data_IF_198503607517
#
_entry.id   IF_198503607517
#
_cell.length_a   1.000
_cell.length_b   1.000
_cell.length_c   1.000
_cell.angle_alpha   90.00
_cell.angle_beta   90.00
_cell.angle_gamma   90.00
#
_symmetry.space_group_name_H-M   'P 1'
#
loop_
_entity.id
_entity.type
_entity.pdbx_description
1 polymer ?
#
# COMPACT_ATOMS: atom_id res chain seq x y z
N UNK A 1 23.27 4.76 12.62
CA UNK A 1 22.90 4.03 10.99
C UNK A 1 24.33 3.66 10.35
N UNK A 2 23.86 2.53 10.75
CA UNK A 2 25.50 1.54 9.78
C UNK A 2 24.44 1.40 7.96
N UNK A 3 25.11 1.49 6.98
CA UNK A 3 25.45 1.12 5.80
C UNK A 3 23.79 1.86 5.16
N UNK A 4 23.60 2.99 5.97
CA UNK A 4 22.36 3.84 5.10
C UNK A 4 20.69 3.24 5.54
N UNK A 5 20.65 2.18 6.54
CA UNK A 5 19.47 2.26 7.60
C UNK A 5 19.99 2.10 8.79
N UNK A 6 18.90 2.58 9.83
CA UNK A 6 18.62 2.28 11.04
C UNK A 6 17.72 1.15 11.31
N UNK A 7 18.52 0.57 12.80
CA UNK A 7 17.90 -0.91 12.83
C UNK A 7 16.91 0.03 14.49
N UNK A 8 15.60 -0.34 14.82
CA UNK A 8 14.84 0.22 15.45
C UNK A 8 13.67 -0.90 16.09
N UNK A 9 13.70 -1.09 17.54
CA UNK A 9 13.01 -1.84 18.07
C UNK A 9 11.60 -1.22 18.45
N UNK A 10 10.69 -1.99 18.41
CA UNK A 10 9.44 -1.25 18.38
C UNK A 10 8.44 -2.24 19.07
N UNK A 11 7.70 -1.60 20.00
CA UNK A 11 6.80 -2.49 20.43
C UNK A 11 5.30 -2.30 19.64
N UNK A 12 4.91 -3.01 19.65
CA UNK A 12 3.43 -3.14 18.53
C UNK A 12 2.43 -3.86 19.83
N UNK A 13 1.38 -2.97 19.68
CA UNK A 13 0.38 -3.69 20.58
C UNK A 13 -0.46 -4.68 20.23
N UNK A 14 -1.28 -5.41 21.00
CA UNK A 14 -2.02 -6.99 20.72
C UNK A 14 -3.13 -6.42 19.10
N UNK A 15 -2.87 -7.36 17.98
CA UNK A 15 -3.46 -7.08 16.88
C UNK A 15 -2.38 -7.13 15.97
N UNK A 16 -2.83 -6.90 14.38
CA UNK A 16 -2.12 -6.72 13.46
C UNK A 16 -1.92 -5.69 13.01
N UNK A 17 -1.00 -5.49 12.10
CA UNK A 17 -0.16 -4.38 11.83
C UNK A 17 0.51 -4.31 10.15
N UNK A 18 0.13 -3.41 9.74
CA UNK A 18 0.90 -3.19 8.56
C UNK A 18 2.06 -2.05 8.95
N UNK A 19 2.94 -2.26 8.26
CA UNK A 19 4.00 -1.41 8.54
C UNK A 19 4.11 -0.78 6.50
N UNK A 20 3.98 0.64 7.12
CA UNK A 20 3.64 1.82 6.27
C UNK A 20 4.93 1.35 4.79
N UNK A 21 6.24 1.53 4.90
CA UNK A 21 7.01 1.42 4.27
C UNK A 21 7.18 0.17 3.49
N UNK A 22 7.08 -0.99 3.77
CA UNK A 22 7.65 -2.50 3.48
C UNK A 22 6.30 -3.08 3.53
N UNK A 23 5.04 -2.71 3.31
CA UNK A 23 4.11 -3.45 3.25
C UNK A 23 4.10 -4.57 3.93
N UNK A 24 4.67 -4.81 4.94
CA UNK A 24 5.09 -6.28 5.78
C UNK A 24 3.59 -5.99 6.79
N UNK A 25 2.56 -7.40 7.46
CA UNK A 25 1.50 -7.46 8.15
C UNK A 25 2.96 -8.62 9.45
N UNK A 26 2.58 -7.49 10.24
CA UNK A 26 3.30 -8.08 11.43
C UNK A 26 1.99 -8.11 12.76
N UNK A 27 2.49 -9.12 13.48
CA UNK A 27 1.62 -9.63 15.24
C UNK A 27 2.49 -8.96 15.53
N UNK A 28 0.80 -8.22 16.40
CA UNK A 28 1.07 -7.92 18.06
C UNK A 28 1.31 -8.26 19.09
N UNK A 29 1.25 -7.60 20.52
CA UNK A 29 2.45 -7.79 21.12
C UNK A 29 3.67 -8.03 21.84
N UNK A 30 4.35 -8.08 20.80
CA UNK A 30 5.89 -8.53 20.94
C UNK A 30 6.75 -7.09 20.77
N UNK A 31 7.62 -7.26 21.42
CA UNK A 31 8.41 -6.55 20.05
C UNK A 31 9.34 -6.81 19.24
N UNK A 32 9.27 -6.27 17.94
CA UNK A 32 10.11 -6.20 16.35
C UNK A 32 10.70 -5.35 16.42
N UNK A 33 12.42 -6.09 15.90
CA UNK A 33 13.23 -5.37 14.89
C UNK A 33 12.88 -5.13 13.77
N UNK A 34 13.09 -3.81 13.54
CA UNK A 34 13.19 -3.41 12.01
C UNK A 34 13.73 -2.80 11.55
N UNK A 35 14.45 -2.56 10.21
CA UNK A 35 15.19 -1.99 9.66
C UNK A 35 14.67 -0.85 8.64
N UNK A 36 14.85 0.48 8.93
CA UNK A 36 14.73 1.76 7.96
C UNK A 36 15.93 1.84 7.30
N UNK A 37 15.29 2.39 5.95
CA UNK A 37 16.12 3.76 5.08
C UNK A 37 15.87 4.67 5.40
N UNK A 38 17.26 6.00 5.46
CA UNK A 38 16.88 7.20 5.98
C UNK A 38 15.95 8.30 5.54
N UNK A 39 15.31 7.54 4.57
CA UNK A 39 13.51 8.05 4.08
C UNK A 39 12.31 7.62 4.28
N UNK A 40 13.07 6.33 5.08
CA UNK A 40 11.97 5.63 6.05
C UNK A 40 12.11 5.42 7.53
N UNK A 41 10.50 5.64 8.16
CA UNK A 41 10.85 5.75 8.89
C UNK A 41 9.16 5.17 9.64
N UNK A 42 9.27 4.37 10.89
CA UNK A 42 8.56 3.31 11.57
C UNK A 42 6.96 4.01 11.56
N UNK A 43 6.34 3.59 10.89
CA UNK A 43 4.50 4.04 10.77
C UNK A 43 3.69 2.51 10.77
N UNK A 44 3.35 2.18 11.42
CA UNK A 44 2.42 1.05 11.50
C UNK A 44 0.86 1.59 11.92
N UNK A 45 0.56 0.97 11.19
CA UNK A 45 -1.72 1.22 10.80
C UNK A 45 -2.19 -0.07 11.45
N UNK A 46 -3.42 0.46 11.82
CA UNK A 46 -3.80 -1.32 12.00
C UNK A 46 -4.54 -2.27 10.95
N UNK A 47 -3.95 -3.32 10.71
CA UNK A 47 -4.31 -3.95 9.81
C UNK A 47 -5.64 -4.04 9.47
N UNK A 48 -6.08 -4.05 7.95
CA UNK A 48 -7.50 -3.97 7.62
C UNK A 48 -8.39 -2.66 8.07
N UNK A 49 -7.81 -1.80 8.73
CA UNK A 49 -7.71 -0.18 8.55
C UNK A 49 -8.17 0.42 7.13
N UNK A 50 -9.53 1.51 7.36
CA UNK A 50 -9.72 2.31 6.30
C UNK A 50 -9.34 3.58 6.83
N UNK A 51 -8.49 4.50 5.89
CA UNK A 51 -8.20 5.52 6.60
C UNK A 51 -8.70 6.54 4.98
N UNK A 52 -9.35 7.23 6.02
CA UNK A 52 -9.97 9.03 4.73
C UNK A 52 -8.19 9.84 5.14
N UNK A 53 -7.90 10.41 3.75
CA UNK A 53 -6.86 11.05 3.85
C UNK A 53 -7.14 12.47 2.87
N UNK A 54 -6.04 13.49 3.30
CA UNK A 54 -6.35 14.46 2.08
C UNK A 54 -5.13 13.74 0.69
N UNK A 55 -5.92 14.64 -0.43
CA UNK A 55 -4.78 13.83 -1.76
C UNK A 55 -3.11 14.66 -0.94
N UNK A 56 -2.34 13.98 -2.04
CA UNK A 56 -0.97 14.51 -2.10
C UNK A 56 -0.88 15.99 -2.29
N UNK A 57 -1.97 16.66 -3.47
CA UNK A 57 -1.54 18.21 -3.75
C UNK A 57 -2.26 19.50 -2.89
N UNK A 58 -2.75 18.57 -1.46
CA UNK A 58 -3.63 19.48 -0.96
C UNK A 58 -2.39 20.44 0.17
N UNK A 59 -2.61 21.35 -0.17
CA UNK A 59 -1.17 22.75 0.94
C UNK A 59 -1.46 22.63 2.03
N UNK A 60 -2.85 22.87 2.36
CA UNK A 60 -3.92 23.47 3.64
C UNK A 60 -4.73 22.77 3.58
N UNK A 61 -5.52 22.54 4.77
CA UNK A 61 -6.46 21.74 5.00
C UNK A 61 -8.26 22.73 4.94
N UNK A 62 -7.86 24.25 4.54
CA UNK A 62 -9.04 25.16 4.63
C UNK A 62 -9.37 24.66 2.93
N UNK A 63 -10.92 24.76 2.81
CA UNK A 63 -11.53 24.50 1.37
C UNK A 63 -10.76 23.40 0.15
N UNK A 64 -9.97 22.23 1.00
CA UNK A 64 -10.17 21.12 -0.04
C UNK A 64 -10.63 19.47 1.01
N UNK A 65 -12.01 20.02 1.04
CA UNK A 65 -12.89 18.80 1.51
C UNK A 65 -13.91 17.94 0.10
N UNK A 66 -13.95 18.42 -0.62
CA UNK A 66 -14.37 18.03 -1.85
C UNK A 66 -14.27 17.46 -2.35
N UNK A 67 -12.74 16.36 -2.07
CA UNK A 67 -12.30 14.96 -2.82
C UNK A 67 -11.43 14.49 -1.76
N UNK A 68 -11.66 13.17 -1.55
CA UNK A 68 -11.19 12.64 0.04
C UNK A 68 -10.31 11.56 -0.95
N UNK A 69 -8.94 11.04 -0.37
CA UNK A 69 -8.37 10.19 -0.47
C UNK A 69 -8.99 8.81 0.46
N UNK A 70 -9.58 7.79 -0.02
CA UNK A 70 -9.61 6.35 0.87
C UNK A 70 -8.76 5.14 1.12
N UNK A 71 -7.53 5.50 1.73
CA UNK A 71 -6.86 3.47 1.33
C UNK A 71 -7.74 3.32 2.26
N UNK A 72 -7.23 1.69 1.76
CA UNK A 72 -7.75 0.42 2.41
C UNK A 72 -6.18 -0.27 2.83
N UNK A 73 -6.59 -0.88 3.74
CA UNK A 73 -4.78 -1.68 4.12
C UNK A 73 -5.22 -2.86 4.05
N UNK A 74 -4.57 -3.78 4.14
CA UNK A 74 -4.75 -5.49 3.67
C UNK A 74 -4.88 -6.37 5.41
N UNK A 75 -5.53 -7.53 5.35
CA UNK A 75 -5.23 -7.89 7.04
C UNK A 75 -6.10 -7.55 8.05
N UNK A 76 -6.45 -7.63 9.26
CA UNK A 76 -6.96 -7.61 10.31
C UNK A 76 -8.74 -8.45 10.14
N UNK A 77 -8.89 -9.11 9.50
CA UNK A 77 -9.77 -10.09 8.97
C UNK A 77 -10.79 -9.65 7.94
N UNK A 78 -12.16 -10.28 8.00
CA UNK A 78 -12.98 -9.77 6.83
C UNK A 78 -13.90 -9.14 6.47
N UNK A 79 -13.64 -8.12 7.72
CA UNK A 79 -14.30 -6.78 8.01
C UNK A 79 -14.02 -5.69 8.31
N UNK A 80 -14.19 -4.64 8.39
CA UNK A 80 -13.30 -3.29 8.68
C UNK A 80 -14.56 -2.25 8.62
N UNK A 81 -14.06 -1.47 9.61
CA UNK A 81 -15.21 0.02 9.86
C UNK A 81 -14.49 0.98 10.33
N UNK A 82 -14.98 2.23 9.74
CA UNK A 82 -14.60 3.47 10.23
C UNK A 82 -15.38 4.73 9.74
N UNK A 83 -15.48 5.69 10.61
CA UNK A 83 -16.47 6.65 10.82
C UNK A 83 -15.37 7.65 10.76
N UNK A 84 -15.82 8.62 9.44
CA UNK A 84 -15.25 9.71 9.19
C UNK A 84 -16.42 11.11 10.02
N UNK A 85 -15.75 11.33 10.66
CA UNK A 85 -16.05 12.45 11.36
C UNK A 85 -15.31 14.31 10.93
N UNK A 86 -16.07 14.82 10.34
CA UNK A 86 -16.14 15.85 10.18
C UNK A 86 -17.21 17.04 10.99
N UNK A 87 -16.57 18.26 10.89
CA UNK A 87 -16.86 19.61 11.71
C UNK A 87 -16.38 21.12 10.56
N UNK A 88 -16.59 22.24 10.68
CA UNK A 88 -16.40 23.00 10.16
C UNK A 88 -15.11 23.63 10.50
N UNK A 89 -14.24 22.88 11.39
CA UNK A 89 -12.82 23.48 12.10
C UNK A 89 -12.53 24.60 12.69
N UNK A 90 -13.22 25.81 12.58
CA UNK A 90 -13.57 27.00 13.07
C UNK A 90 -13.52 27.28 14.12
N UNK A 91 -15.09 26.94 14.97
CA UNK A 91 -15.70 27.17 16.44
C UNK A 91 -15.40 25.89 16.99
N UNK A 92 -16.65 26.26 18.30
CA UNK A 92 -16.51 25.22 19.74
C UNK A 92 -18.09 24.29 19.37
N UNK A 93 -18.54 24.62 18.25
CA UNK A 93 -19.91 23.70 18.29
C UNK A 93 -20.15 22.33 17.38
N UNK A 94 -18.48 21.73 17.87
CA UNK A 94 -18.07 20.85 17.31
C UNK A 94 -18.84 19.50 17.40
N UNK A 95 -19.26 19.39 18.96
CA UNK A 95 -19.97 18.48 19.92
C UNK A 95 -21.69 18.55 19.11
N UNK A 96 -22.27 19.14 18.43
CA UNK A 96 -23.89 19.63 17.95
C UNK A 96 -23.48 19.89 16.62
N UNK A 97 -22.54 20.38 15.86
CA UNK A 97 -22.51 20.57 14.44
C UNK A 97 -21.42 19.94 14.05
N UNK A 98 -21.54 18.76 12.92
CA UNK A 98 -20.52 18.08 12.95
C UNK A 98 -21.73 16.82 12.10
N UNK A 99 -21.25 16.39 10.86
CA UNK A 99 -21.63 14.70 10.37
C UNK A 99 -20.14 13.93 10.21
N UNK A 100 -20.68 12.73 10.18
CA UNK A 100 -20.41 11.57 9.91
C UNK A 100 -20.85 10.57 8.91
N UNK A 101 -19.51 9.93 8.20
CA UNK A 101 -19.90 9.52 6.92
C UNK A 101 -19.19 7.91 7.85
N UNK A 102 -19.84 6.77 7.72
CA UNK A 102 -19.43 5.34 7.56
C UNK A 102 -19.16 4.77 6.66
N UNK A 103 -17.50 4.59 6.69
CA UNK A 103 -16.92 3.50 5.59
C UNK A 103 -16.45 1.90 6.00
N UNK A 104 -16.72 0.98 5.39
CA UNK A 104 -16.86 -0.18 5.54
C UNK A 104 -16.65 -0.77 4.50
N UNK A 105 -15.32 -2.26 5.02
CA UNK A 105 -15.17 -2.54 3.93
C UNK A 105 -15.30 -4.36 4.31
N UNK A 106 -16.07 -5.24 3.31
CA UNK A 106 -15.60 -6.43 3.32
C UNK A 106 -15.45 -7.17 2.43
N UNK A 107 -14.39 -8.30 2.77
CA UNK A 107 -14.03 -9.30 2.15
C UNK A 107 -14.36 -10.94 2.05
N UNK A 108 -14.87 -11.33 1.20
CA UNK A 108 -15.45 -12.45 1.30
C UNK A 108 -14.42 -13.29 -0.24
N UNK A 109 -13.58 -14.48 0.32
CA UNK A 109 -12.86 -15.16 -0.80
C UNK A 109 -12.09 -13.57 -1.90
N UNK A 110 -12.44 -14.21 -3.09
CA UNK A 110 -11.52 -13.01 -4.21
C UNK A 110 -12.68 -11.58 -4.27
N UNK A 111 -14.30 -11.77 -3.54
CA UNK A 111 -14.65 -10.28 -3.47
C UNK A 111 -14.00 -9.94 -2.65
N UNK A 112 -14.17 -8.03 -2.83
CA UNK A 112 -14.39 -6.89 -1.84
C UNK A 112 -15.24 -5.68 -1.80
N UNK A 113 -15.96 -5.70 -1.18
CA UNK A 113 -17.10 -4.53 -0.98
C UNK A 113 -16.68 -3.47 -0.27
N UNK A 114 -16.63 -2.21 -0.85
CA UNK A 114 -16.37 -1.21 -0.10
C UNK A 114 -17.38 -0.47 -0.09
N UNK A 115 -18.28 0.15 1.14
CA UNK A 115 -19.15 1.16 1.38
C UNK A 115 -18.52 2.28 1.86
N UNK A 116 -18.94 3.66 0.61
CA UNK A 116 -19.05 4.84 1.47
C UNK A 116 -20.46 5.08 1.62
N UNK A 117 -20.64 5.21 2.98
CA UNK A 117 -22.02 5.54 3.20
C UNK A 117 -22.50 6.39 3.16
N UNK A 118 -23.77 7.26 3.21
CA UNK A 118 -24.36 8.25 3.33
C UNK A 118 -23.52 8.79 4.73
N UNK A 119 -23.83 9.95 4.41
CA UNK A 119 -23.44 11.39 5.38
C UNK A 119 -24.43 11.50 6.38
N UNK A 120 -24.12 11.61 7.66
CA UNK A 120 -25.32 12.02 8.67
C UNK A 120 -25.09 12.82 9.26
N UNK A 121 -25.62 13.85 9.96
CA UNK A 121 -25.75 14.87 10.48
C UNK A 121 -25.29 16.54 9.59
N UNK A 122 -24.61 17.36 9.76
CA UNK A 122 -24.60 18.79 9.11
C UNK A 122 -23.71 19.78 10.50
N UNK A 123 -23.13 20.53 9.38
CA UNK A 123 -22.19 21.96 10.11
C UNK A 123 -22.28 22.62 8.87
N UNK A 124 -22.01 23.79 9.40
CA UNK A 124 -21.92 24.76 8.79
C UNK A 124 -20.92 25.13 7.18
N UNK A 125 -21.32 24.98 6.32
CA UNK A 125 -20.57 25.45 4.85
C UNK A 125 -19.96 23.54 4.31
N UNK A 126 -20.50 22.78 4.63
CA UNK A 126 -19.78 21.40 4.56
C UNK A 126 -20.63 21.25 2.68
N UNK A 127 -19.44 20.66 2.27
CA UNK A 127 -19.38 19.92 0.50
C UNK A 127 -21.16 19.13 0.51
N UNK A 128 -21.46 19.62 -0.32
CA UNK A 128 -22.89 18.80 -0.79
C UNK A 128 -22.64 17.88 -1.89
N UNK A 129 -21.60 17.90 -2.91
CA UNK A 129 -21.22 16.54 -3.79
C UNK A 129 -19.56 17.00 -3.13
N UNK A 130 -19.36 14.99 -3.50
CA UNK A 130 -17.90 14.52 -3.20
C UNK A 130 -17.55 13.94 -4.29
N UNK A 131 -15.83 13.83 -4.63
CA UNK A 131 -15.60 12.24 -5.22
C UNK A 131 -14.70 12.25 -3.87
N UNK A 132 -14.03 11.10 -5.05
CA UNK A 132 -13.01 10.00 -3.95
C UNK A 132 -12.37 9.40 -4.39
N UNK A 133 -10.96 9.16 -3.93
CA UNK A 133 -9.90 8.36 -4.84
C UNK A 133 -9.70 6.90 -3.78
N UNK A 134 -10.16 5.76 -4.18
CA UNK A 134 -9.65 5.05 -3.43
C UNK A 134 -8.97 3.75 -3.75
N UNK A 135 -7.47 4.03 -2.71
CA UNK A 135 -6.31 3.25 -2.78
C UNK A 135 -6.21 2.04 -2.14
N UNK A 136 -6.29 0.54 -2.46
CA UNK A 136 -6.50 -0.74 -2.17
C UNK A 136 -5.42 -1.03 -2.13
N UNK A 137 -4.62 -0.98 -0.84
CA UNK A 137 -3.24 -1.55 -0.94
C UNK A 137 -2.76 -3.44 -0.78
N UNK A 138 -1.33 -3.54 -1.24
CA UNK A 138 -1.35 -5.04 -1.30
C UNK A 138 -2.12 -5.88 -2.03
N UNK A 139 -2.79 -5.46 -3.30
CA UNK A 139 -3.94 -5.83 -4.44
C UNK A 139 -3.21 -6.38 -5.18
N UNK A 140 -4.19 -7.54 -5.54
CA UNK A 140 -4.34 -8.20 -6.72
C UNK A 140 -4.74 -7.75 -7.75
N UNK A 141 -4.05 -7.05 -9.56
CA UNK A 141 -5.04 -6.67 -10.22
C UNK A 141 -6.25 -7.50 -10.55
N UNK A 142 -8.01 -6.46 -10.54
CA UNK A 142 -9.26 -7.14 -10.32
C UNK A 142 -9.24 -7.61 -11.76
N UNK A 143 -10.34 -8.56 -11.66
CA UNK A 143 -11.08 -8.93 -13.07
C UNK A 143 -12.15 -8.37 -13.04
N UNK A 144 -12.66 -7.50 -12.09
CA UNK A 144 -13.84 -6.50 -12.46
C UNK A 144 -13.49 -5.36 -11.47
N UNK A 145 -14.22 -4.18 -11.35
CA UNK A 145 -14.64 -3.15 -10.60
C UNK A 145 -15.75 -2.91 -11.08
N UNK A 146 -16.67 -2.40 -10.08
CA UNK A 146 -18.33 -1.71 -10.41
C UNK A 146 -18.69 -1.00 -9.26
N UNK A 147 -18.95 0.15 -9.41
CA UNK A 147 -19.27 1.55 -8.60
C UNK A 147 -20.99 1.65 -8.79
N UNK A 148 -21.54 1.30 -7.72
CA UNK A 148 -22.83 1.60 -7.49
C UNK A 148 -23.89 0.58 -8.77
N UNK A 149 -22.99 -0.58 -8.97
CA UNK A 149 -23.73 -1.89 -10.14
C UNK A 149 -23.08 -1.42 -11.40
N UNK A 150 -22.04 -0.42 -11.75
CA UNK A 150 -21.58 0.08 -13.23
C UNK A 150 -20.25 -0.19 -12.85
N UNK A 151 -19.80 -0.40 -14.33
CA UNK A 151 -18.68 -1.38 -14.85
C UNK A 151 -18.02 0.38 -14.25
N UNK A 152 -16.08 0.50 -13.38
CA UNK A 152 -16.08 1.36 -13.29
C UNK A 152 -14.62 1.44 -13.80
N UNK A 153 -13.92 2.34 -14.20
CA UNK A 153 -12.28 2.58 -14.39
C UNK A 153 -11.79 2.40 -13.29
N UNK A 154 -10.18 1.90 -13.63
CA UNK A 154 -9.37 2.03 -12.78
C UNK A 154 -7.85 1.69 -13.12
N UNK A 155 -6.73 1.74 -12.32
CA UNK A 155 -5.83 2.26 -12.40
C UNK A 155 -5.01 1.04 -11.65
N UNK A 156 -3.50 0.56 -11.97
CA UNK A 156 -3.15 -0.14 -10.86
C UNK A 156 -1.68 0.14 -10.70
N UNK A 157 -1.10 0.57 -9.68
CA UNK A 157 -0.09 1.01 -9.53
C UNK A 157 1.18 -0.29 -9.37
N UNK A 158 2.04 -0.41 -10.02
CA UNK A 158 2.68 -1.05 -10.01
C UNK A 158 4.13 -1.23 -8.83
N UNK A 159 4.11 0.25 -8.92
CA UNK A 159 5.11 0.98 -7.65
C UNK A 159 4.56 0.72 -6.41
N UNK A 160 3.43 0.84 -6.27
CA UNK A 160 2.76 0.45 -4.83
C UNK A 160 1.92 -1.20 -4.49
N UNK A 161 1.77 -1.65 -5.41
CA UNK A 161 0.96 -2.82 -5.54
C UNK A 161 -0.18 -2.16 -5.71
N UNK A 162 -0.64 -1.62 -5.55
CA UNK A 162 -1.98 -0.83 -5.65
C UNK A 162 -2.93 -0.83 -6.39
N UNK A 163 -4.56 -0.94 -5.97
CA UNK A 163 -5.74 -0.71 -7.50
C UNK A 163 -5.74 0.78 -6.91
N UNK A 164 -5.98 1.37 -7.95
CA UNK A 164 -6.65 2.78 -7.57
C UNK A 164 -7.85 3.52 -8.61
N UNK A 165 -9.19 3.46 -8.01
CA UNK A 165 -10.06 3.61 -8.14
C UNK A 165 -10.60 4.95 -8.05
N UNK A 166 -11.31 6.07 -9.19
CA UNK A 166 -11.78 7.17 -8.93
C UNK A 166 -13.34 7.09 -9.00
N UNK A 167 -13.59 7.34 -7.92
CA UNK A 167 -15.20 7.56 -8.16
C UNK A 167 -15.58 8.94 -8.06
N UNK A 168 -16.38 9.65 -9.52
CA UNK A 168 -16.93 10.73 -9.43
C UNK A 168 -17.70 11.26 -8.36
N UNK A 169 -17.53 12.89 -8.34
CA UNK A 169 -18.32 13.67 -7.73
C UNK A 169 -19.55 13.28 -7.25
N UNK A 170 -20.35 12.78 -6.46
CA UNK A 170 -21.81 12.34 -6.39
C UNK A 170 -22.20 13.12 -4.38
N UNK A 171 -23.69 13.50 -4.63
CA UNK A 171 -24.10 13.86 -3.50
C UNK A 171 -24.19 12.95 -2.32
N UNK A 172 -23.50 13.51 -1.27
CA UNK A 172 -23.01 12.76 -0.18
C UNK A 172 -24.21 12.47 0.92
N UNK A 173 -25.07 12.22 0.28
CA UNK A 173 -26.32 11.53 0.98
C UNK A 173 -26.94 10.70 0.56
N UNK A 174 -26.16 10.07 -0.79
CA UNK A 174 -26.22 8.74 -1.36
C UNK A 174 -24.91 8.12 -0.74
N UNK A 175 -25.14 6.77 -0.91
CA UNK A 175 -23.94 5.56 -0.36
C UNK A 175 -23.83 5.39 -1.67
N UNK A 176 -22.40 5.13 -1.89
CA UNK A 176 -21.40 4.31 -2.67
C UNK A 176 -20.26 3.32 -2.51
N UNK A 177 -21.34 2.43 -3.18
CA UNK A 177 -20.82 1.36 -3.17
C UNK A 177 -20.07 0.51 -3.97
N UNK A 178 -18.74 0.22 -3.43
CA UNK A 178 -17.62 -0.22 -4.69
C UNK A 178 -17.37 -1.89 -4.63
N UNK A 179 -17.43 -2.34 -5.52
CA UNK A 179 -17.23 -3.94 -5.88
C UNK A 179 -16.00 -4.21 -6.66
N UNK A 180 -15.31 -5.50 -6.04
CA UNK A 180 -13.78 -5.76 -6.62
C UNK A 180 -14.18 -7.04 -6.49
N UNK A 181 -13.90 -7.88 -7.58
CA UNK A 181 -13.64 -9.07 -8.11
C UNK A 181 -12.10 -9.69 -8.15
N UNK A 182 -11.06 -10.06 -7.55
CA UNK A 182 -10.14 -10.42 -7.90
C UNK A 182 -9.69 -12.10 -8.30
N UNK A 183 -8.69 -12.62 -9.22
CA UNK A 183 -8.12 -13.57 -9.85
C UNK A 183 -8.74 -14.76 -7.99
N UNK A 184 -8.78 -15.71 -8.50
CA UNK A 184 -8.67 -16.85 -7.53
C UNK A 184 -7.34 -17.39 -6.85
N UNK A 185 -6.31 -16.82 -7.95
CA UNK A 185 -4.90 -17.18 -7.55
C UNK A 185 -4.67 -16.78 -6.05
N UNK A 186 -3.80 -17.45 -5.54
CA UNK A 186 -3.47 -16.73 -4.04
C UNK A 186 -2.16 -16.23 -4.14
N UNK A 187 -1.51 -15.42 -3.91
CA UNK A 187 -0.39 -14.38 -4.09
C UNK A 187 0.41 -13.98 -3.08
N UNK A 188 1.84 -14.24 -2.82
CA UNK A 188 2.32 -13.70 -1.11
C UNK A 188 2.90 -12.32 -1.70
N UNK A 189 2.12 -11.44 -1.02
CA UNK A 189 2.25 -10.38 -0.89
C UNK A 189 2.76 -9.14 0.31
N UNK A 190 2.59 -9.86 1.35
CA UNK A 190 3.35 -9.73 2.36
C UNK A 190 5.04 -9.21 2.38
N UNK A 191 5.38 -7.88 2.81
CA UNK A 191 6.23 -7.52 2.72
C UNK A 191 6.80 -7.45 1.39
N UNK A 192 5.98 -7.62 0.31
CA UNK A 192 6.50 -7.29 -1.44
C UNK A 192 6.96 -6.02 -1.84
N UNK A 193 6.46 -5.29 -1.47
CA UNK A 193 6.21 -3.56 -1.37
C UNK A 193 7.94 -2.95 -1.33
N UNK A 194 7.98 -3.40 0.01
CA UNK A 194 9.89 -3.18 0.98
C UNK A 194 10.47 -3.89 0.04
N UNK A 195 10.52 -5.25 -0.31
CA UNK A 195 11.74 -5.78 -0.84
C UNK A 195 11.83 -5.33 -2.19
N UNK A 196 11.21 -5.31 -2.96
CA UNK A 196 11.14 -5.16 -4.52
C UNK A 196 11.70 -3.68 -4.53
N UNK A 197 11.07 -2.82 -3.73
CA UNK A 197 12.30 -1.29 -4.14
C UNK A 197 13.08 -1.10 -3.60
N UNK A 198 13.61 -2.16 -2.36
CA UNK A 198 14.88 -2.11 -1.70
C UNK A 198 16.36 -2.79 -2.90
N UNK A 199 15.56 -3.77 -2.97
CA UNK A 199 15.96 -4.52 -4.39
C UNK A 199 15.64 -3.39 -5.69
N UNK A 200 15.31 -2.70 -6.30
CA UNK A 200 15.41 -2.00 -7.36
C UNK A 200 16.36 -0.56 -7.35
N UNK A 201 15.97 -0.16 -5.71
CA UNK A 201 16.98 1.62 -5.09
C UNK A 201 18.34 0.74 -5.26
N UNK A 202 18.17 -0.62 -4.73
CA UNK A 202 19.81 -0.73 -4.36
C UNK A 202 20.71 -1.72 -5.55
N UNK A 203 20.01 -1.90 -6.94
CA UNK A 203 20.61 -2.31 -7.96
C UNK A 203 21.14 -1.19 -8.56
N UNK A 204 19.75 -0.09 -8.66
CA UNK A 204 20.59 1.56 -9.20
C UNK A 204 21.84 2.16 -8.57
N UNK A 205 22.02 1.72 -7.06
CA UNK A 205 23.50 2.12 -6.29
C UNK A 205 24.42 1.27 -6.50
N UNK A 206 23.82 0.30 -7.28
CA UNK A 206 25.31 -1.14 -7.40
C UNK A 206 25.84 -0.47 -8.69
N UNK A 207 25.07 0.05 -9.79
CA UNK A 207 25.56 0.82 -11.02
C UNK A 207 26.88 1.62 -11.16
N UNK A 208 26.46 2.56 -9.86
CA UNK A 208 27.29 3.91 -9.12
C UNK A 208 28.73 3.28 -8.54
N UNK A 209 28.48 1.80 -7.87
CA UNK A 209 30.11 1.24 -7.20
C UNK A 209 30.69 0.27 -8.71
N UNK A 210 29.78 -0.10 -9.29
CA UNK A 210 30.10 -1.04 -10.45
C UNK A 210 29.91 -0.47 -11.58
N UNK A 211 30.45 0.58 -12.37
CA UNK A 211 29.97 1.07 -13.77
C UNK A 211 30.00 0.24 -14.76
N UNK A 212 30.50 -0.48 -14.79
CA UNK A 212 30.16 -1.94 -15.81
C UNK A 212 29.89 -3.07 -16.04
N UNK A 213 29.09 -2.71 -14.45
CA UNK A 213 27.90 -4.22 -14.44
C UNK A 213 26.55 -3.88 -15.50
N UNK A 214 26.61 -5.60 -15.74
CA UNK A 214 25.63 -6.08 -16.80
C UNK A 214 24.64 -6.92 -16.34
N UNK A 215 23.53 -6.65 -15.54
CA UNK A 215 22.78 -7.43 -15.23
C UNK A 215 22.11 -8.99 -16.01
N UNK A 216 22.66 -9.76 -14.93
CA UNK A 216 21.91 -11.21 -15.93
C UNK A 216 20.63 -11.02 -15.34
N UNK A 217 19.87 -11.49 -16.44
CA UNK A 217 18.72 -11.80 -16.79
C UNK A 217 17.62 -11.90 -15.22
N UNK A 218 17.66 -12.94 -14.74
CA UNK A 218 17.32 -12.87 -13.28
C UNK A 218 17.51 -11.92 -12.37
N UNK A 219 18.61 -11.41 -12.26
CA UNK A 219 19.03 -10.57 -10.89
C UNK A 219 17.97 -8.99 -11.34
N UNK A 220 18.34 -8.41 -13.17
CA UNK A 220 17.55 -7.63 -13.85
C UNK A 220 16.12 -7.96 -13.22
N UNK A 221 15.45 -8.80 -13.45
CA UNK A 221 13.87 -9.12 -13.27
C UNK A 221 13.28 -8.70 -12.10
N UNK A 222 14.02 -8.94 -11.11
CA UNK A 222 13.82 -8.89 -9.73
C UNK A 222 13.78 -7.00 -9.60
N UNK A 223 14.69 -6.21 -10.09
CA UNK A 223 15.16 -5.32 -10.13
C UNK A 223 13.28 -4.23 -10.71
N UNK A 224 12.88 -4.86 -11.76
CA UNK A 224 12.02 -4.32 -12.51
C UNK A 224 11.06 -5.16 -12.76
N UNK A 225 10.26 -5.43 -11.28
CA UNK A 225 9.34 -6.45 -11.36
C UNK A 225 8.01 -5.18 -11.00
N UNK A 226 7.81 -3.88 -10.30
CA UNK A 226 7.01 -3.49 -10.33
C UNK A 226 6.80 -2.63 -12.17
N UNK A 227 7.33 -2.44 -12.78
CA UNK A 227 7.34 -1.98 -14.29
C UNK A 227 6.78 -3.34 -14.84
N UNK A 228 6.97 -4.68 -14.59
CA UNK A 228 6.41 -5.94 -14.97
C UNK A 228 5.10 -6.28 -14.73
N UNK A 229 4.95 -5.71 -13.64
CA UNK A 229 3.53 -6.13 -13.20
C UNK A 229 2.58 -4.78 -13.84
N UNK A 230 3.01 -3.63 -14.47
CA UNK A 230 2.72 -2.63 -14.84
C UNK A 230 2.07 -3.23 -16.24
N UNK A 231 3.33 -3.58 -16.70
CA UNK A 231 2.62 -3.85 -18.29
C UNK A 231 2.37 -5.27 -18.53
N UNK A 232 2.66 -6.23 -17.81
CA UNK A 232 2.01 -7.29 -17.70
C UNK A 232 1.01 -7.98 -16.87
N UNK A 233 -0.39 -7.46 -16.59
CA UNK A 233 -1.04 -7.79 -15.55
C UNK A 233 -1.33 -8.62 -15.98
N UNK A 234 -1.50 -9.68 -16.26
CA UNK A 234 -2.30 -10.94 -16.57
C UNK A 234 -1.42 -12.24 -15.81
N UNK A 235 0.31 -11.59 -15.86
CA UNK A 235 1.44 -12.30 -15.69
C UNK A 235 1.81 -12.00 -14.09
N UNK A 236 1.06 -11.33 -13.15
CA UNK A 236 1.29 -10.89 -11.94
C UNK A 236 1.77 -11.72 -11.68
N UNK A 237 0.55 -13.20 -11.36
CA UNK A 237 0.93 -13.94 -9.99
C UNK A 237 2.35 -15.21 -10.43
N UNK A 238 2.51 -15.09 -11.96
CA UNK A 238 4.35 -15.75 -12.09
C UNK A 238 5.62 -14.65 -11.51
N UNK A 239 4.93 -13.59 -11.71
CA UNK A 239 6.45 -12.60 -11.65
C UNK A 239 6.59 -12.41 -10.59
N UNK A 240 5.55 -12.48 -9.20
CA UNK A 240 5.58 -12.21 -7.77
C UNK A 240 5.87 -13.39 -7.15
N UNK A 241 5.87 -15.07 -7.88
CA UNK A 241 6.23 -15.91 -7.69
C UNK A 241 8.23 -16.04 -7.84
N UNK A 242 8.33 -15.36 -8.99
CA UNK A 242 9.66 -15.78 -9.41
C UNK A 242 10.12 -14.31 -8.43
N UNK A 243 10.04 -13.50 -8.73
CA UNK A 243 10.72 -12.52 -7.75
C UNK A 243 11.03 -13.14 -6.22
N UNK A 244 10.34 -13.88 -5.02
CA UNK A 244 10.24 -14.38 -4.05
C UNK A 244 11.33 -15.52 -4.70
N UNK A 245 10.73 -16.13 -5.41
CA UNK A 245 11.82 -17.58 -5.61
C UNK A 245 13.59 -16.70 -5.29
N UNK A 246 13.65 -16.04 -6.28
CA UNK A 246 14.71 -15.99 -6.64
C UNK A 246 15.17 -14.48 -5.06
N UNK A 247 14.33 -13.98 -4.87
CA UNK A 247 14.83 -13.16 -3.22
C UNK A 247 15.02 -13.92 -2.40
N UNK A 248 14.09 -15.17 -2.59
CA UNK A 248 14.75 -15.94 -1.14
C UNK A 248 16.23 -16.65 -1.16
N UNK A 249 16.51 -16.68 -2.29
CA UNK A 249 17.94 -17.11 -2.92
C UNK A 249 19.35 -16.17 -3.33
N UNK A 250 18.75 -15.06 -3.07
CA UNK A 250 19.58 -13.68 -3.25
C UNK A 250 20.98 -13.79 -3.00
N UNK A 251 21.56 -14.50 -2.01
CA UNK A 251 23.14 -14.43 -2.07
C UNK A 251 23.75 -15.60 -3.34
N UNK A 252 23.04 -16.58 -3.31
CA UNK A 252 23.05 -17.20 -4.68
C UNK A 252 22.99 -16.47 -6.02
N UNK A 253 22.16 -16.19 -6.23
CA UNK A 253 21.74 -14.90 -7.28
C UNK A 253 23.03 -13.99 -7.26
N UNK A 254 23.56 -13.34 -6.45
CA UNK A 254 24.37 -12.10 -5.95
C UNK A 254 25.72 -12.95 -6.88
N UNK A 255 25.72 -14.19 -5.96
CA UNK A 255 27.28 -14.83 -6.36
C UNK A 255 27.14 -15.40 -8.18
N UNK A 256 25.95 -15.78 -8.23
CA UNK A 256 26.29 -16.01 -10.19
C UNK A 256 26.04 -14.57 -11.22
N UNK A 257 25.99 -13.27 -10.25
CA UNK A 257 26.10 -12.08 -11.30
C UNK A 257 27.84 -11.60 -10.64
N UNK A 258 28.24 -12.38 -10.51
CA UNK A 258 29.95 -12.52 -10.54
C UNK A 258 30.13 -10.99 -9.85
N UNK A 259 29.69 -11.16 -8.59
CA UNK A 259 30.05 -9.64 -7.87
C UNK A 259 31.19 -9.92 -6.83
N UNK A 260 32.01 -8.67 -6.56
CA UNK A 260 32.88 -8.61 -6.03
C UNK A 260 32.20 -8.87 -4.37
N UNK A 261 33.12 -9.94 -3.39
CA UNK A 261 32.17 -9.99 -1.94
C UNK A 261 31.86 -9.17 -1.40
N UNK A 262 32.78 -7.97 -1.18
CA UNK A 262 32.59 -6.60 -0.29
C UNK A 262 31.14 -5.85 -1.10
N UNK A 263 30.82 -6.44 -2.23
CA UNK A 263 29.58 -5.89 -2.93
C UNK A 263 28.43 -6.52 -2.91
N UNK A 264 28.84 -8.03 -2.26
CA UNK A 264 27.46 -8.91 -2.13
C UNK A 264 27.28 -8.25 -0.90
N UNK A 265 28.34 -8.54 0.04
CA UNK A 265 27.96 -7.97 1.47
C UNK A 265 27.17 -6.69 1.33
N UNK A 266 27.24 -6.04 0.80
CA UNK A 266 26.83 -4.59 0.96
C UNK A 266 25.31 -4.60 0.24
N UNK A 267 25.11 -5.32 -0.58
CA UNK A 267 23.57 -5.28 -1.15
C UNK A 267 22.96 -6.04 -0.38
N UNK A 268 23.07 -7.34 0.54
CA UNK A 268 22.03 -7.95 1.30
C UNK A 268 22.25 -7.08 2.46
N UNK A 269 23.24 -6.23 2.49
CA UNK A 269 23.21 -5.44 3.95
C UNK A 269 21.89 -3.57 3.26
N UNK A 270 22.11 -3.54 2.43
CA UNK A 270 21.47 -2.81 1.65
C UNK A 270 19.51 -3.07 1.31
N UNK A 271 19.23 -3.95 0.98
CA UNK A 271 18.08 -4.92 1.33
C UNK A 271 17.52 -5.50 2.36
N UNK A 272 18.27 -5.46 3.18
CA UNK A 272 17.96 -5.75 4.49
C UNK A 272 17.23 -7.43 4.52
N UNK A 273 17.94 -8.04 3.89
CA UNK A 273 17.68 -9.15 3.42
C UNK A 273 17.58 -10.52 4.32
N UNK A 274 16.58 -10.73 4.58
CA UNK A 274 16.09 -11.71 5.58
C UNK A 274 15.16 -13.00 4.66
N UNK A 275 15.72 -14.26 4.88
CA UNK A 275 15.08 -15.54 3.97
C UNK A 275 13.78 -15.30 4.78
N UNK A 276 12.35 -15.30 4.09
CA UNK A 276 11.45 -15.34 4.19
C UNK A 276 10.92 -16.66 4.25
#
# INVERSE_FOLDING_TARGET
VENGYAQVRVWLPEGEWYEWHTGALLKGNQIVERSFAVDEYPIYIKAGAILPMYLDNVMNLNGNDEEVAVTVFPGGGDTAEFKLYEDNGNDKNYASEYAVTKLSSVRNGNEQTLVIGKREGAYKDMPLVRSFKVKVLSSLIPQSVMVNGHPAKYQYSGEDFALLIDIPAQACDQEKVVKIVYPSEKVDMNGLLGASRRIAKSMEQLKYRNSYIVFKEEFGKMGSLSEAVTYAPSEMPALIADFWKSYNELPAVLERQELKSDLVTWFLQSVCWSKQ
#
